data_IF_395450011446
#
_entry.id   IF_395450011446
#
_cell.length_a   1.000
_cell.length_b   1.000
_cell.length_c   1.000
_cell.angle_alpha   90.00
_cell.angle_beta   90.00
_cell.angle_gamma   90.00
#
_symmetry.space_group_name_H-M   'P 1'
#
loop_
_entity.id
_entity.type
_entity.pdbx_description
1 polymer ?
#
# COMPACT_ATOMS: atom_id res chain seq x y z
N UNK A 1 -8.78 1.10 -18.39
CA UNK A 1 -8.03 0.04 -17.51
C UNK A 1 -6.67 0.73 -17.96
N UNK A 2 -6.06 1.02 -16.68
CA UNK A 2 -4.57 1.94 -16.58
C UNK A 2 -3.75 0.84 -16.57
N UNK A 3 -2.13 1.03 -16.98
CA UNK A 3 -1.25 0.01 -17.13
C UNK A 3 -0.40 1.57 -15.97
N UNK A 4 -0.56 0.94 -14.60
CA UNK A 4 0.51 1.47 -13.85
C UNK A 4 1.46 1.22 -13.09
N UNK A 5 2.35 2.31 -12.85
CA UNK A 5 3.55 1.93 -11.67
C UNK A 5 3.19 1.89 -10.14
N UNK A 6 4.40 0.63 -9.67
CA UNK A 6 3.83 1.12 -8.23
C UNK A 6 4.42 2.70 -7.47
N UNK A 7 5.15 3.47 -8.18
CA UNK A 7 5.13 4.54 -7.91
C UNK A 7 4.40 5.68 -8.64
N UNK A 8 3.11 5.25 -9.66
CA UNK A 8 2.19 6.02 -9.39
C UNK A 8 1.29 5.44 -8.56
N UNK A 9 0.84 4.10 -8.66
CA UNK A 9 0.01 4.01 -6.78
C UNK A 9 0.49 4.78 -5.93
N UNK A 10 1.41 4.73 -5.51
CA UNK A 10 1.52 5.62 -4.33
C UNK A 10 1.60 6.95 -4.27
N UNK A 11 2.00 7.75 -5.49
CA UNK A 11 2.02 9.04 -5.53
C UNK A 11 1.28 9.95 -6.26
N UNK A 12 0.63 9.25 -7.58
CA UNK A 12 0.19 9.44 -8.62
C UNK A 12 -0.99 9.81 -7.81
N UNK A 13 -2.03 10.86 -8.78
CA UNK A 13 -3.07 11.34 -8.52
C UNK A 13 -4.54 9.84 -8.73
N UNK A 14 -4.30 9.08 -9.11
CA UNK A 14 -5.51 8.33 -9.63
C UNK A 14 -5.70 7.57 -8.15
N UNK A 15 -4.61 7.20 -7.07
CA UNK A 15 -4.52 6.37 -6.34
C UNK A 15 -4.06 7.23 -5.07
N UNK A 16 -3.00 7.73 -4.96
CA UNK A 16 -2.38 8.54 -3.88
C UNK A 16 -2.25 7.91 -3.07
N UNK A 17 -1.64 6.45 -2.51
CA UNK A 17 -1.75 5.76 -1.19
C UNK A 17 -0.93 6.67 -0.21
N UNK A 18 0.02 7.22 -0.30
CA UNK A 18 1.12 8.41 0.44
C UNK A 18 0.56 9.31 0.74
N UNK A 19 -0.43 10.34 -0.02
CA UNK A 19 -1.50 11.25 0.03
C UNK A 19 -2.53 10.85 1.20
N UNK A 20 -3.25 9.92 1.02
CA UNK A 20 -4.44 9.31 1.06
C UNK A 20 -3.81 9.04 3.08
N UNK A 21 -2.61 8.06 3.24
CA UNK A 21 -2.02 7.91 4.21
C UNK A 21 -1.85 8.85 5.59
N UNK A 22 -0.50 9.69 4.62
CA UNK A 22 -0.48 10.95 5.43
C UNK A 22 -1.86 12.13 5.79
N UNK A 23 -2.60 11.91 5.47
CA UNK A 23 -3.67 12.92 5.82
C UNK A 23 -4.86 12.34 6.41
N UNK A 24 -4.79 10.80 6.93
CA UNK A 24 -4.97 10.40 8.17
C UNK A 24 -4.58 9.95 9.30
N UNK A 25 -2.74 10.43 8.79
CA UNK A 25 -2.38 10.36 9.92
C UNK A 25 -2.55 11.82 10.78
N UNK A 26 -2.40 13.05 9.85
CA UNK A 26 -2.65 14.28 10.66
C UNK A 26 -3.71 14.60 10.84
N UNK A 27 -5.03 13.95 10.53
CA UNK A 27 -6.02 13.75 11.63
C UNK A 27 -5.84 12.87 12.52
N UNK A 28 -5.63 12.19 12.30
CA UNK A 28 -5.81 11.17 14.16
C UNK A 28 -4.36 12.24 14.52
N UNK A 29 -3.60 12.39 14.87
CA UNK A 29 -3.02 13.30 15.11
C UNK A 29 -3.80 14.76 16.10
N UNK A 30 -4.31 15.44 15.33
CA UNK A 30 -5.01 16.52 15.88
C UNK A 30 -6.13 16.10 16.80
N UNK A 31 -7.00 14.67 16.68
CA UNK A 31 -8.21 14.23 17.51
C UNK A 31 -7.36 13.15 18.73
N UNK A 32 -6.87 13.20 18.51
CA UNK A 32 -5.94 12.20 19.76
C UNK A 32 -4.49 12.57 20.75
N UNK A 33 -4.36 13.35 19.75
CA UNK A 33 -2.71 14.26 20.80
C UNK A 33 -1.68 13.24 20.32
N UNK A 34 -0.57 13.56 21.12
CA UNK A 34 0.57 12.67 20.71
C UNK A 34 0.24 10.92 20.49
N UNK A 35 0.56 11.16 19.24
CA UNK A 35 0.48 9.21 18.96
C UNK A 35 2.00 8.64 19.91
N UNK A 36 1.74 7.67 20.87
CA UNK A 36 3.10 7.47 21.43
C UNK A 36 3.71 6.40 20.25
N UNK A 37 3.07 5.63 19.30
CA UNK A 37 4.65 5.02 18.19
C UNK A 37 3.57 5.52 16.71
N UNK A 38 4.11 6.81 16.48
CA UNK A 38 3.89 7.29 15.54
C UNK A 38 4.34 7.13 14.36
N UNK A 39 5.67 5.91 14.14
CA UNK A 39 5.84 5.00 13.29
C UNK A 39 5.21 3.61 12.95
N UNK A 40 4.76 2.85 14.01
CA UNK A 40 3.88 2.16 13.69
C UNK A 40 2.92 2.76 12.97
N UNK A 41 2.28 3.90 13.71
CA UNK A 41 0.78 3.89 13.45
C UNK A 41 0.77 4.90 11.79
N UNK A 42 1.88 5.03 10.97
CA UNK A 42 2.65 5.56 9.46
C UNK A 42 2.16 3.81 9.30
N UNK A 43 2.92 2.80 9.03
CA UNK A 43 3.10 1.73 8.94
C UNK A 43 1.80 1.10 8.61
N UNK A 44 0.69 1.06 9.15
CA UNK A 44 -0.59 0.69 9.30
C UNK A 44 -1.61 1.20 8.02
N UNK A 45 -1.22 2.87 8.39
CA UNK A 45 -1.99 3.66 7.76
C UNK A 45 -1.89 3.48 5.68
N UNK A 46 -0.24 3.01 5.93
CA UNK A 46 0.47 3.07 3.96
C UNK A 46 -0.64 1.67 4.05
N UNK A 47 -0.24 0.38 4.99
CA UNK A 47 -1.12 -1.03 4.50
C UNK A 47 -2.00 -0.95 4.09
N UNK A 48 -3.45 -0.34 5.16
CA UNK A 48 -4.85 -0.48 5.12
C UNK A 48 -5.33 0.36 3.47
N UNK A 49 -4.36 2.00 3.10
CA UNK A 49 -4.43 2.86 1.91
C UNK A 49 -4.20 1.81 0.61
N UNK A 50 -2.80 0.95 1.46
CA UNK A 50 -2.35 0.14 -0.08
C UNK A 50 -3.44 -1.35 -0.85
N UNK A 51 -3.74 -2.02 0.22
CA UNK A 51 -4.87 -2.61 0.20
C UNK A 51 -6.24 -2.12 -0.14
N UNK A 52 -6.78 -1.26 -0.12
CA UNK A 52 -7.57 -0.58 -0.50
C UNK A 52 -7.59 -0.49 -2.11
N UNK A 53 -6.90 0.15 -2.22
CA UNK A 53 -6.10 0.61 -3.97
C UNK A 53 -5.92 -1.19 -4.55
N UNK A 54 -5.29 -1.61 -3.72
CA UNK A 54 -5.19 -3.24 -4.45
C UNK A 54 -6.73 -4.04 -4.75
N UNK A 55 -7.75 -3.58 -4.35
CA UNK A 55 -9.28 -4.13 -4.41
C UNK A 55 -9.48 -3.04 -5.72
N UNK A 56 -9.46 -1.86 -5.58
CA UNK A 56 -10.06 -1.25 -6.42
C UNK A 56 -9.26 -1.22 -8.01
N UNK A 57 -7.90 -1.59 -7.84
CA UNK A 57 -7.34 -2.12 -9.15
C UNK A 57 -7.51 -3.26 -9.58
N UNK A 58 -8.19 -4.18 -8.96
CA UNK A 58 -9.04 -5.43 -9.23
C UNK A 58 -10.64 -5.05 -9.74
N UNK A 59 -11.29 -4.09 -9.00
CA UNK A 59 -12.69 -3.82 -9.50
C UNK A 59 -12.57 -2.91 -11.07
N UNK A 60 -11.35 -2.35 -10.92
CA UNK A 60 -11.72 -1.09 -12.17
C UNK A 60 -10.79 -1.84 -13.68
N UNK A 61 -10.03 -3.11 -13.43
CA UNK A 61 -9.20 -3.92 -14.16
C UNK A 61 -7.96 -3.58 -14.43
N UNK A 62 -7.34 -2.07 -13.89
CA UNK A 62 -6.04 -1.79 -13.86
C UNK A 62 -4.80 -2.87 -13.32
N UNK A 63 -3.75 -2.63 -13.76
CA UNK A 63 -2.87 -3.56 -13.62
C UNK A 63 -1.73 -2.67 -12.80
N UNK A 64 -0.56 -3.29 -12.38
CA UNK A 64 0.56 -3.16 -11.95
C UNK A 64 1.71 -3.44 -12.45
N UNK A 65 2.51 -2.48 -13.05
CA UNK A 65 3.66 -3.27 -14.26
C UNK A 65 5.00 -3.32 -14.15
N UNK A 66 5.31 -3.02 -12.31
CA UNK A 66 6.66 -2.76 -12.02
C UNK A 66 7.03 -3.69 -10.59
N UNK A 67 5.44 -4.25 -10.06
CA UNK A 67 5.57 -5.15 -8.99
C UNK A 67 6.82 -6.31 -9.44
N UNK A 68 7.81 -6.52 -8.00
CA UNK A 68 8.51 -7.40 -8.47
C UNK A 68 7.75 -8.78 -8.22
N UNK A 69 7.64 -10.23 -9.27
CA UNK A 69 7.37 -10.80 -8.79
C UNK A 69 7.98 -11.52 -7.62
N UNK A 70 7.24 -11.75 -6.47
CA UNK A 70 7.83 -12.53 -5.03
C UNK A 70 8.12 -14.04 -5.38
N UNK A 71 9.45 -13.98 -6.16
CA UNK A 71 10.29 -15.14 -6.16
C UNK A 71 10.24 -15.82 -4.44
N UNK A 72 9.64 -16.78 -4.48
CA UNK A 72 10.06 -17.22 -3.34
C UNK A 72 10.20 -18.30 -3.10
N UNK A 73 11.74 -18.55 -2.24
CA UNK A 73 12.52 -19.39 -2.64
C UNK A 73 12.01 -21.05 -2.34
N UNK A 74 12.24 -21.47 -3.94
CA UNK A 74 11.62 -22.78 -4.10
C UNK A 74 11.79 -23.69 -2.50
N UNK A 75 10.64 -24.26 -2.07
CA UNK A 75 10.28 -25.13 -0.84
C UNK A 75 10.86 -26.35 -1.86
N UNK A 76 12.33 -26.71 -1.20
CA UNK A 76 12.86 -27.97 -1.68
C UNK A 76 11.66 -29.10 -0.75
N UNK A 77 11.03 -29.59 -1.59
CA UNK A 77 10.94 -30.98 -1.53
C UNK A 77 11.80 -31.52 -1.22
N UNK A 78 12.26 -31.72 -0.03
CA UNK A 78 13.48 -32.75 -0.28
C UNK A 78 12.95 -34.22 0.20
N UNK A 79 12.22 -35.01 -1.06
CA UNK A 79 11.56 -36.28 -1.49
C UNK A 79 12.42 -37.25 -0.82
N UNK A 80 12.38 -37.87 0.58
CA UNK A 80 12.48 -38.98 1.55
C UNK A 80 12.01 -40.48 0.65
#
# INVERSE_FOLDING_TARGET
MAKLTVEEVYRGDKYNVMGNAFKELVNLCENIGALEDLQTATELLVCKHTLIVAKKTIEEGDSISDIPELRLPSLRMEGN
#
